data_IF_248846190946
#
_entry.id   IF_248846190946
#
_cell.length_a   1.000
_cell.length_b   1.000
_cell.length_c   1.000
_cell.angle_alpha   90.00
_cell.angle_beta   90.00
_cell.angle_gamma   90.00
#
_symmetry.space_group_name_H-M   'P 1'
#
loop_
_entity.id
_entity.type
_entity.pdbx_description
1 polymer ?
#
# COMPACT_ATOMS: atom_id res chain seq x y z
N UNK A 1 -11.78 -42.10 -44.16
CA UNK A 1 -11.06 -42.12 -42.75
C UNK A 1 -11.26 -40.74 -43.34
N UNK A 2 -12.34 -40.02 -42.54
CA UNK A 2 -12.57 -38.52 -42.52
C UNK A 2 -11.08 -37.63 -42.08
N UNK A 3 -10.42 -37.31 -43.15
CA UNK A 3 -9.61 -36.24 -42.40
C UNK A 3 -10.46 -34.70 -42.07
N UNK A 4 -10.32 -34.66 -40.34
CA UNK A 4 -11.16 -33.49 -39.85
C UNK A 4 -10.16 -31.96 -40.38
N UNK A 5 -10.74 -31.13 -41.39
CA UNK A 5 -9.77 -30.26 -41.41
C UNK A 5 -9.77 -29.37 -40.48
N UNK A 6 -8.34 -29.01 -39.91
CA UNK A 6 -8.07 -28.33 -39.12
C UNK A 6 -8.32 -26.44 -39.59
N UNK A 7 -9.48 -26.02 -38.64
CA UNK A 7 -9.79 -24.51 -39.16
C UNK A 7 -8.45 -23.67 -38.53
N UNK A 8 -7.87 -22.80 -39.47
CA UNK A 8 -6.77 -21.65 -39.39
C UNK A 8 -7.56 -20.86 -38.25
N UNK A 9 -7.04 -20.17 -37.71
CA UNK A 9 -7.29 -18.61 -37.43
C UNK A 9 -6.92 -18.04 -38.76
N UNK A 10 -8.00 -16.41 -38.51
CA UNK A 10 -7.42 -15.83 -39.49
C UNK A 10 -6.86 -14.41 -38.74
N UNK A 11 -6.55 -14.01 -39.77
CA UNK A 11 -5.48 -12.80 -38.74
C UNK A 11 -6.13 -11.82 -38.16
N UNK A 12 -7.22 -11.02 -38.88
CA UNK A 12 -8.74 -10.55 -38.64
C UNK A 12 -9.34 -10.53 -37.18
N UNK A 13 -9.42 -12.14 -36.49
CA UNK A 13 -9.75 -12.62 -35.30
C UNK A 13 -9.00 -12.55 -34.56
N UNK A 14 -7.37 -12.34 -34.57
CA UNK A 14 -6.18 -12.49 -33.76
C UNK A 14 -6.67 -10.67 -33.64
N UNK A 15 -6.19 -9.49 -34.75
CA UNK A 15 -6.18 -8.33 -34.59
C UNK A 15 -7.41 -8.11 -33.71
N UNK A 16 -8.69 -8.48 -33.77
CA UNK A 16 -9.72 -7.84 -32.76
C UNK A 16 -9.32 -7.57 -31.72
N UNK A 17 -9.07 -9.06 -31.25
CA UNK A 17 -8.94 -9.39 -29.97
C UNK A 17 -7.54 -8.39 -29.13
N UNK A 18 -6.22 -8.32 -29.71
CA UNK A 18 -5.77 -7.36 -29.25
C UNK A 18 -6.33 -6.07 -29.07
N UNK A 19 -6.91 -5.68 -30.16
CA UNK A 19 -7.50 -4.82 -30.14
C UNK A 19 -8.59 -4.34 -28.55
N UNK A 20 -8.83 -4.94 -28.54
CA UNK A 20 -9.99 -5.48 -27.03
C UNK A 20 -9.46 -5.39 -25.97
N UNK A 21 -8.33 -6.23 -25.88
CA UNK A 21 -7.39 -6.04 -25.20
C UNK A 21 -6.40 -4.50 -24.46
N UNK A 22 -6.26 -4.11 -25.70
CA UNK A 22 -5.56 -2.82 -25.60
C UNK A 22 -6.64 -1.60 -25.44
N UNK A 23 -8.11 -1.93 -25.75
CA UNK A 23 -8.61 -0.56 -25.03
C UNK A 23 -8.86 -0.81 -23.51
N UNK A 24 -9.20 -1.96 -23.39
CA UNK A 24 -9.63 -2.26 -21.80
C UNK A 24 -8.25 -1.99 -21.03
N UNK A 25 -6.62 -2.52 -21.70
CA UNK A 25 -5.94 -2.06 -20.23
C UNK A 25 -5.75 -0.72 -20.32
N UNK A 26 -5.63 0.02 -21.32
CA UNK A 26 -6.03 1.45 -21.63
C UNK A 26 -6.51 2.20 -20.17
N UNK A 27 -7.88 1.70 -19.96
CA UNK A 27 -8.64 2.53 -19.07
C UNK A 27 -7.71 1.39 -17.93
N UNK A 28 -7.57 0.39 -16.86
CA UNK A 28 -6.75 0.00 -16.08
C UNK A 28 -5.83 -0.15 -15.67
N UNK A 29 -5.20 0.62 -16.46
CA UNK A 29 -3.59 1.12 -16.07
C UNK A 29 -3.43 2.30 -15.45
N UNK A 30 -3.97 3.41 -15.56
CA UNK A 30 -4.11 4.26 -14.81
C UNK A 30 -4.86 4.25 -13.59
N UNK A 31 -6.00 3.77 -13.41
CA UNK A 31 -7.10 3.33 -12.44
C UNK A 31 -6.20 3.10 -11.29
N UNK A 32 -5.10 1.51 -11.63
CA UNK A 32 -5.25 0.88 -10.91
C UNK A 32 -3.77 1.48 -10.12
N UNK A 33 -2.81 2.68 -10.66
CA UNK A 33 -1.81 3.44 -10.42
C UNK A 33 -2.50 4.53 -9.38
N UNK A 34 -3.87 4.84 -9.38
CA UNK A 34 -4.78 5.60 -8.64
C UNK A 34 -4.84 4.59 -7.26
N UNK A 35 -5.26 3.57 -7.60
CA UNK A 35 -5.87 3.06 -6.27
C UNK A 35 -4.42 2.32 -5.71
N UNK A 36 -3.60 2.17 -6.11
CA UNK A 36 -2.39 1.55 -5.42
C UNK A 36 -1.70 2.72 -4.47
N UNK A 37 -1.86 4.05 -5.31
CA UNK A 37 -1.77 5.41 -3.65
C UNK A 37 -2.66 5.25 -3.05
N UNK A 38 -3.83 5.45 -3.50
CA UNK A 38 -5.21 5.33 -2.37
C UNK A 38 -4.85 4.23 -1.33
N UNK A 39 -4.06 3.07 -1.43
CA UNK A 39 -4.11 1.93 -0.81
C UNK A 39 -2.84 2.25 0.07
N UNK A 40 -1.75 3.09 -0.49
CA UNK A 40 -0.66 3.66 0.38
C UNK A 40 -1.24 4.61 1.46
N UNK A 41 -1.89 5.55 0.94
CA UNK A 41 -2.69 7.05 1.99
C UNK A 41 -3.47 5.94 3.22
N UNK A 42 -4.51 4.83 2.51
CA UNK A 42 -5.30 4.06 3.74
C UNK A 42 -4.41 3.52 4.57
N UNK A 43 -3.62 2.86 4.25
CA UNK A 43 -2.49 2.38 5.24
C UNK A 43 -2.13 3.40 6.25
N UNK A 44 -1.56 4.52 5.71
CA UNK A 44 -0.55 5.46 6.19
C UNK A 44 -1.78 5.94 7.33
N UNK A 45 -2.70 6.08 7.35
CA UNK A 45 -4.15 6.43 8.24
C UNK A 45 -4.59 5.53 9.07
N UNK A 46 -4.52 4.63 8.72
CA UNK A 46 -4.62 3.52 9.25
C UNK A 46 -3.62 3.29 10.46
N UNK A 47 -2.25 3.14 9.77
CA UNK A 47 -1.15 3.37 11.18
C UNK A 47 -1.18 4.23 12.03
N UNK A 48 -1.47 5.68 11.51
CA UNK A 48 -1.75 6.77 12.45
C UNK A 48 -2.78 6.74 13.49
N UNK A 49 -3.59 5.88 13.18
CA UNK A 49 -5.32 5.91 13.85
C UNK A 49 -4.28 4.86 15.11
N UNK A 50 -4.14 3.74 14.73
CA UNK A 50 -3.27 2.77 15.68
C UNK A 50 -2.32 3.50 16.79
N UNK A 51 -1.32 4.51 16.13
CA UNK A 51 -0.44 5.53 17.25
C UNK A 51 -1.80 6.09 17.80
N UNK A 52 -2.31 6.91 17.37
CA UNK A 52 -2.98 7.67 18.43
C UNK A 52 -3.50 6.90 19.69
N UNK A 53 -4.31 5.45 19.15
CA UNK A 53 -4.93 4.62 19.99
C UNK A 53 -4.00 4.04 21.16
N UNK A 54 -2.70 4.10 20.65
CA UNK A 54 -2.00 3.61 21.50
C UNK A 54 -1.25 4.41 22.90
N UNK A 55 -1.12 5.98 22.22
CA UNK A 55 -0.97 7.19 23.06
C UNK A 55 -2.04 7.25 24.30
N UNK A 56 -2.98 7.52 23.44
CA UNK A 56 -4.33 7.74 24.09
C UNK A 56 -4.31 6.51 25.70
N UNK A 57 -4.12 5.05 24.53
CA UNK A 57 -4.00 3.94 26.23
C UNK A 57 -3.46 4.43 27.52
N UNK A 58 -1.90 4.84 26.68
CA UNK A 58 -1.10 5.09 28.02
C UNK A 58 -1.12 6.37 28.29
N UNK A 59 -1.72 6.92 28.23
CA UNK A 59 -2.20 8.57 28.75
C UNK A 59 -3.25 7.91 30.01
N UNK A 60 -3.83 7.14 29.71
CA UNK A 60 -5.07 6.34 30.17
C UNK A 60 -4.41 5.77 31.70
N UNK A 61 -3.25 5.52 31.45
CA UNK A 61 -3.10 4.46 32.40
C UNK A 61 -1.85 5.12 33.20
N UNK A 62 -1.20 6.35 32.71
CA UNK A 62 -0.11 7.31 33.22
C UNK A 62 -0.83 8.48 33.44
N UNK A 63 -1.76 9.26 34.32
CA UNK A 63 -2.30 10.46 34.53
C UNK A 63 -2.30 11.48 33.53
N UNK A 64 -2.91 11.34 32.82
CA UNK A 64 -2.85 11.74 30.95
C UNK A 64 -1.91 12.30 30.64
N UNK A 65 -0.58 11.78 30.68
CA UNK A 65 0.69 12.05 30.31
C UNK A 65 0.97 11.45 28.63
N UNK A 66 0.88 12.11 27.92
CA UNK A 66 1.74 11.06 26.62
C UNK A 66 3.05 10.95 26.73
N UNK A 67 3.18 10.06 25.88
CA UNK A 67 4.39 8.97 25.79
C UNK A 67 5.48 10.31 25.65
N UNK A 68 6.77 9.89 26.31
CA UNK A 68 7.69 11.12 26.03
C UNK A 68 8.90 10.89 24.94
N UNK A 69 8.17 12.59 24.47
CA UNK A 69 9.52 12.81 22.84
C UNK A 69 10.73 12.17 22.89
N UNK A 70 10.96 11.38 21.95
CA UNK A 70 12.26 10.50 21.97
C UNK A 70 13.63 11.60 22.68
N UNK A 71 14.20 10.72 23.51
CA UNK A 71 15.65 10.86 24.42
C UNK A 71 16.92 10.79 23.38
N UNK A 72 17.06 12.42 22.87
CA UNK A 72 18.47 12.09 22.36
C UNK A 72 19.55 11.87 23.13
N UNK A 73 20.23 10.52 22.93
CA UNK A 73 21.61 10.41 23.97
C UNK A 73 22.43 11.61 23.98
N UNK A 74 23.07 12.31 24.88
CA UNK A 74 23.97 12.67 24.64
C UNK A 74 25.35 12.94 23.85
N UNK A 75 25.72 11.50 24.04
CA UNK A 75 26.93 10.95 22.98
C UNK A 75 26.79 10.65 21.84
N UNK A 76 25.35 10.27 21.16
CA UNK A 76 25.24 10.77 19.98
C UNK A 76 23.89 12.04 19.61
N UNK A 77 24.04 13.26 19.29
CA UNK A 77 23.06 13.60 19.10
C UNK A 77 22.35 13.72 17.88
N UNK A 78 22.55 12.67 16.62
CA UNK A 78 22.00 11.97 15.49
C UNK A 78 21.16 11.11 16.00
N UNK A 79 21.15 10.46 16.96
CA UNK A 79 20.59 9.12 17.34
C UNK A 79 19.10 9.54 18.47
N UNK A 80 18.17 9.86 18.14
CA UNK A 80 16.94 10.29 19.12
C UNK A 80 15.77 8.80 19.05
N UNK A 81 15.75 8.22 19.54
CA UNK A 81 14.77 7.29 19.83
C UNK A 81 13.46 7.62 20.76
N UNK A 82 12.25 7.88 19.97
CA UNK A 82 11.33 8.13 20.73
C UNK A 82 10.31 6.70 20.35
N UNK A 83 9.17 6.55 21.29
CA UNK A 83 8.00 5.10 21.36
C UNK A 83 8.18 4.64 19.89
N UNK A 84 7.56 6.01 19.26
CA UNK A 84 7.40 5.45 17.84
C UNK A 84 7.86 4.72 17.36
N UNK A 85 9.25 5.00 17.30
CA UNK A 85 10.48 4.32 16.51
C UNK A 85 10.17 2.62 16.65
N UNK A 86 10.09 2.52 18.39
CA UNK A 86 9.93 0.96 18.41
C UNK A 86 9.32 0.21 17.63
N UNK A 87 7.90 1.12 17.66
CA UNK A 87 6.50 0.84 17.01
C UNK A 87 6.64 0.47 15.45
N UNK A 88 7.91 1.87 15.13
CA UNK A 88 8.10 1.68 13.59
C UNK A 88 7.83 0.62 12.33
N UNK A 89 8.80 -0.75 13.37
CA UNK A 89 8.36 -2.38 12.49
C UNK A 89 7.25 -2.72 12.55
N UNK A 90 6.54 -2.68 13.11
CA UNK A 90 4.87 -3.19 13.36
C UNK A 90 3.56 -2.51 12.88
N UNK A 91 4.05 -1.32 11.78
CA UNK A 91 3.24 -0.49 11.23
C UNK A 91 3.73 -0.18 9.58
#
# INVERSE_FOLDING_TARGET
>A
MSRRGTKGFTLIELLVVIAIIGMLAAILFPVLARAKEQARQTKCLNNLSQLAKAAKMYGQDWNDRFPQQGLCSVDRPNKCYSWEDYLASYV
#
